data_IF_189448523929
#
_entry.id   IF_189448523929
#
_cell.length_a   1.000
_cell.length_b   1.000
_cell.length_c   1.000
_cell.angle_alpha   90.00
_cell.angle_beta   90.00
_cell.angle_gamma   90.00
#
_symmetry.space_group_name_H-M   'P 1'
#
loop_
_entity.id
_entity.type
_entity.pdbx_description
1 polymer ?
#
# COMPACT_ATOMS: atom_id res chain seq x y z
N UNK A 1 5.35 9.38 24.93
CA UNK A 1 4.12 8.36 24.42
C UNK A 1 3.26 8.87 23.19
N UNK A 2 3.08 8.24 22.06
CA UNK A 2 2.14 8.79 21.40
C UNK A 2 0.72 8.65 21.31
N UNK A 3 -0.14 9.82 20.90
CA UNK A 3 -0.88 9.76 21.18
C UNK A 3 -2.20 9.44 20.05
N UNK A 4 -3.38 9.25 19.79
CA UNK A 4 -4.02 8.72 18.88
C UNK A 4 -4.23 10.15 17.35
N UNK A 5 -3.61 11.49 18.33
CA UNK A 5 -3.64 12.27 17.36
C UNK A 5 -2.60 12.26 16.45
N UNK A 6 -1.18 11.91 16.83
CA UNK A 6 -0.58 11.63 16.37
C UNK A 6 -0.30 10.48 14.90
N UNK A 7 -0.98 9.12 14.89
CA UNK A 7 -1.26 8.26 14.68
C UNK A 7 -2.18 8.30 13.49
N UNK A 8 -3.70 9.89 13.52
CA UNK A 8 -4.09 10.47 12.30
C UNK A 8 -3.48 11.46 11.85
N UNK A 9 -2.50 12.19 12.55
CA UNK A 9 -1.64 13.31 11.28
C UNK A 9 -0.84 11.90 11.07
N UNK A 10 -0.28 11.11 11.11
CA UNK A 10 0.51 10.45 9.94
C UNK A 10 -0.01 9.65 9.16
N UNK A 11 -1.50 9.13 9.82
CA UNK A 11 -1.95 8.54 8.31
C UNK A 11 -2.67 9.26 7.50
N UNK A 12 -2.69 10.71 7.56
CA UNK A 12 -4.08 11.70 6.81
C UNK A 12 -2.39 12.11 5.77
N UNK A 13 -1.39 12.25 6.63
CA UNK A 13 0.11 12.36 5.67
C UNK A 13 0.85 11.50 4.94
N UNK A 14 0.47 10.03 5.22
CA UNK A 14 0.90 9.39 4.73
C UNK A 14 -0.26 8.53 3.14
N UNK A 15 -1.44 9.27 3.53
CA UNK A 15 -2.20 9.24 2.39
C UNK A 15 -2.17 10.66 1.03
N UNK A 16 -1.54 11.68 1.53
CA UNK A 16 -1.31 12.89 0.79
C UNK A 16 -0.07 13.07 0.35
N UNK A 17 1.05 12.22 0.89
CA UNK A 17 2.09 12.40 0.76
C UNK A 17 2.97 10.75 0.43
N UNK A 18 2.74 10.00 1.24
CA UNK A 18 3.58 8.60 1.25
C UNK A 18 2.94 7.25 0.18
N UNK A 19 1.45 7.62 -0.16
CA UNK A 19 0.75 6.79 -1.38
C UNK A 19 0.93 7.22 -2.22
N UNK A 20 0.94 8.73 -2.73
CA UNK A 20 1.08 8.78 -4.04
C UNK A 20 2.66 8.75 -4.86
N UNK A 21 3.73 9.02 -3.45
CA UNK A 21 4.99 8.61 -3.84
C UNK A 21 5.64 7.14 -4.10
N UNK A 22 4.59 6.04 -3.54
CA UNK A 22 5.17 4.96 -3.76
C UNK A 22 5.90 4.75 -2.12
N UNK A 23 5.64 5.72 -1.59
CA UNK A 23 6.33 5.06 0.22
C UNK A 23 5.51 4.30 0.65
N UNK A 24 6.43 2.86 0.99
CA UNK A 24 5.30 2.16 1.99
C UNK A 24 5.64 2.71 3.52
N UNK A 25 4.21 2.48 3.97
CA UNK A 25 3.63 2.33 5.52
C UNK A 25 4.39 2.65 6.63
N UNK A 26 5.40 1.43 6.12
CA UNK A 26 7.00 0.98 7.18
C UNK A 26 7.71 2.19 6.73
N UNK A 27 8.04 2.39 6.15
CA UNK A 27 9.06 3.34 5.94
C UNK A 27 8.81 4.78 6.06
N UNK A 28 7.54 5.18 6.02
CA UNK A 28 7.16 6.27 6.46
C UNK A 28 7.00 6.45 7.73
N UNK A 29 6.15 5.72 8.49
CA UNK A 29 6.50 5.30 10.31
C UNK A 29 7.86 5.41 10.32
N UNK A 30 8.98 4.56 10.30
CA UNK A 30 9.98 5.35 10.24
C UNK A 30 10.92 6.38 10.23
N UNK A 31 10.36 6.52 9.10
CA UNK A 31 10.72 8.31 8.73
C UNK A 31 10.07 9.66 9.67
N UNK A 32 8.91 9.28 10.13
CA UNK A 32 8.19 10.21 11.21
C UNK A 32 8.67 9.82 12.56
N UNK A 33 9.30 8.87 13.20
CA UNK A 33 9.59 8.73 14.64
C UNK A 33 8.44 7.49 14.68
N UNK A 34 7.96 7.43 14.45
CA UNK A 34 6.62 6.08 14.68
C UNK A 34 6.52 4.76 14.89
N UNK A 35 6.72 4.03 16.05
CA UNK A 35 7.04 2.44 15.81
C UNK A 35 5.48 1.81 15.12
N UNK A 36 6.00 1.18 14.08
CA UNK A 36 5.27 0.81 12.83
C UNK A 36 4.17 -0.22 13.68
N UNK A 37 4.54 -0.96 14.56
CA UNK A 37 3.41 -1.83 15.51
C UNK A 37 2.14 -1.38 16.28
N UNK A 38 2.89 0.09 16.96
CA UNK A 38 1.95 0.80 17.57
C UNK A 38 1.05 1.70 16.52
N UNK A 39 1.94 1.89 15.26
CA UNK A 39 0.47 2.52 14.19
C UNK A 39 -0.27 1.20 13.77
N UNK A 40 0.47 0.57 13.68
CA UNK A 40 -0.77 -0.68 13.08
C UNK A 40 -1.65 -1.40 14.28
N UNK A 41 -1.60 -1.66 15.66
CA UNK A 41 -2.73 -1.21 16.51
C UNK A 41 -3.63 -0.46 16.63
N UNK A 42 -3.39 0.61 16.78
CA UNK A 42 -4.10 2.13 16.14
C UNK A 42 -4.83 1.96 14.55
N UNK A 43 -4.67 1.83 13.78
CA UNK A 43 -4.82 1.41 12.36
C UNK A 43 -6.04 0.42 12.56
N UNK A 44 -6.14 -0.71 13.07
CA UNK A 44 -6.25 -1.87 12.64
C UNK A 44 -7.73 -1.73 14.00
N UNK A 45 -7.61 -0.65 15.01
CA UNK A 45 -8.20 -0.35 15.99
C UNK A 45 -9.43 0.88 15.61
N UNK A 46 -9.27 2.01 14.79
CA UNK A 46 -9.76 2.92 13.88
C UNK A 46 -10.26 2.12 12.88
N UNK A 47 -9.97 1.54 12.15
CA UNK A 47 -10.54 0.71 10.69
C UNK A 47 -11.91 0.16 10.97
N UNK A 48 -11.61 -0.41 12.58
CA UNK A 48 -13.17 -1.38 12.84
C UNK A 48 -14.15 -0.45 13.10
N UNK A 49 -13.75 0.93 13.67
CA UNK A 49 -14.49 1.75 13.94
C UNK A 49 -15.17 2.80 12.93
N UNK A 50 -14.29 2.99 12.09
CA UNK A 50 -14.69 3.74 10.65
C UNK A 50 -15.62 2.93 9.66
N UNK A 51 -16.89 2.90 9.98
CA UNK A 51 -17.87 2.08 8.94
C UNK A 51 -17.53 2.78 7.95
N UNK A 52 -17.28 2.15 6.57
CA UNK A 52 -17.46 2.80 4.89
C UNK A 52 -18.46 3.47 4.94
N UNK A 53 -19.05 4.74 5.15
CA UNK A 53 -20.17 5.60 4.50
C UNK A 53 -19.95 5.79 3.24
N UNK A 54 -20.62 4.63 2.73
CA UNK A 54 -21.17 4.85 1.33
C UNK A 54 -22.07 5.95 1.08
N UNK A 55 -21.55 7.69 0.36
CA UNK A 55 -22.85 8.34 0.72
C UNK A 55 -23.16 8.32 -1.10
N UNK A 56 -24.31 7.61 -1.20
CA UNK A 56 -25.30 7.74 -1.98
C UNK A 56 -25.82 9.47 -2.18
N UNK A 57 -25.44 9.59 -3.08
CA UNK A 57 -26.12 11.04 -3.55
C UNK A 57 -25.00 11.96 -3.93
N UNK A 58 -24.10 11.89 -4.39
CA UNK A 58 -23.25 13.53 -4.54
C UNK A 58 -23.59 14.28 -6.59
N UNK A 59 -24.10 15.21 -5.98
CA UNK A 59 -24.88 15.74 -7.40
C UNK A 59 -23.59 15.78 -8.23
N UNK A 60 -23.49 15.96 -9.72
CA UNK A 60 -22.79 15.25 -10.34
C UNK A 60 -21.61 16.50 -11.00
N UNK A 61 -22.39 17.88 -10.48
CA UNK A 61 -21.27 18.91 -10.73
C UNK A 61 -20.08 19.06 -10.14
N UNK A 62 -19.35 18.58 -9.38
CA UNK A 62 -18.12 18.55 -8.50
C UNK A 62 -17.12 17.68 -9.43
N UNK A 63 -17.20 17.06 -10.50
CA UNK A 63 -16.49 16.03 -11.19
C UNK A 63 -15.45 16.26 -12.51
N UNK A 64 -15.91 18.17 -13.01
CA UNK A 64 -15.49 18.42 -13.90
C UNK A 64 -14.65 19.64 -13.62
N UNK A 65 -14.00 19.96 -12.74
CA UNK A 65 -13.22 20.81 -12.48
C UNK A 65 -11.16 20.06 -11.80
N UNK A 66 -11.20 19.18 -11.92
CA UNK A 66 -9.98 18.46 -11.77
C UNK A 66 -8.79 18.21 -12.60
N UNK A 67 -10.07 17.95 -14.35
CA UNK A 67 -9.35 17.33 -15.46
C UNK A 67 -9.27 17.65 -16.36
N UNK A 68 -8.37 19.49 -16.58
CA UNK A 68 -8.32 19.73 -17.69
C UNK A 68 -6.74 20.61 -17.74
N UNK A 69 -5.59 20.16 -16.72
CA UNK A 69 -4.09 20.06 -17.11
C UNK A 69 -3.38 18.95 -17.42
N UNK A 70 -3.78 17.97 -18.40
CA UNK A 70 -3.37 17.39 -19.38
C UNK A 70 -3.07 17.34 -20.79
N UNK A 71 -1.79 18.13 -21.35
CA UNK A 71 -1.44 18.03 -22.78
C UNK A 71 -0.30 19.37 -22.40
N UNK A 72 0.57 19.10 -23.25
CA UNK A 72 1.96 17.83 -23.59
C UNK A 72 3.61 18.13 -23.06
N UNK A 73 4.01 17.70 -22.88
CA UNK A 73 4.97 17.29 -24.02
C UNK A 73 6.24 16.54 -23.55
N UNK A 74 7.04 15.77 -24.86
CA UNK A 74 7.74 14.77 -24.71
C UNK A 74 8.11 13.48 -24.18
N UNK A 75 7.97 12.54 -25.69
CA UNK A 75 8.60 11.67 -25.73
C UNK A 75 9.49 10.87 -24.98
N UNK A 76 10.15 9.96 -24.43
CA UNK A 76 11.32 9.03 -24.76
C UNK A 76 12.09 9.22 -23.42
N UNK A 77 11.43 8.08 -22.54
CA UNK A 77 13.05 6.36 -22.38
C UNK A 77 12.42 5.60 -21.46
N UNK A 78 12.68 4.68 -21.89
CA UNK A 78 12.08 3.47 -20.99
C UNK A 78 13.10 3.25 -19.78
N UNK A 79 12.29 4.08 -18.52
CA UNK A 79 12.88 3.91 -17.01
C UNK A 79 12.93 2.66 -16.51
N UNK A 80 14.20 2.13 -16.30
CA UNK A 80 14.91 0.87 -16.15
C UNK A 80 14.36 1.11 -14.13
N UNK A 81 13.35 0.70 -14.11
CA UNK A 81 13.34 0.18 -13.01
C UNK A 81 14.11 -0.67 -12.27
N UNK A 82 14.85 0.36 -11.01
CA UNK A 82 16.05 0.01 -10.39
C UNK A 82 15.65 -1.68 -9.56
N UNK A 83 16.55 -2.56 -9.37
CA UNK A 83 15.79 -3.46 -8.69
C UNK A 83 15.51 -3.41 -7.49
N UNK A 84 14.35 -2.99 -7.13
CA UNK A 84 14.02 -2.91 -6.01
C UNK A 84 13.88 -4.47 -5.06
N UNK A 85 14.56 -4.22 -4.15
CA UNK A 85 15.61 -5.33 -3.43
C UNK A 85 14.45 -5.85 -2.30
N UNK A 86 13.45 -6.55 -3.10
CA UNK A 86 12.15 -6.95 -2.34
C UNK A 86 12.48 -7.15 -1.14
N UNK A 87 11.68 -7.11 0.10
CA UNK A 87 11.71 -7.40 1.42
C UNK A 87 10.27 -8.66 1.87
N UNK A 88 9.42 -8.49 1.00
CA UNK A 88 8.47 -9.77 1.64
C UNK A 88 9.19 -11.28 1.76
N UNK A 89 9.04 -12.26 2.65
CA UNK A 89 8.74 -13.29 2.56
C UNK A 89 7.23 -14.12 2.54
N UNK A 90 7.20 -15.22 2.09
CA UNK A 90 6.19 -16.24 1.81
C UNK A 90 6.73 -17.63 2.23
N UNK A 91 5.84 -18.45 2.94
CA UNK A 91 5.78 -19.06 3.23
C UNK A 91 4.26 -19.90 3.77
N UNK A 92 4.33 -20.92 2.45
CA UNK A 92 3.04 -21.73 1.93
C UNK A 92 3.23 -23.54 2.52
N UNK A 93 1.89 -23.81 3.48
CA UNK A 93 2.54 -24.81 3.60
C UNK A 93 1.29 -25.80 3.31
N UNK A 94 1.44 -26.99 2.94
CA UNK A 94 -0.34 -27.18 2.94
C UNK A 94 -0.78 -28.47 4.03
N UNK A 95 -1.65 -29.21 4.00
CA UNK A 95 -2.03 -30.53 4.92
C UNK A 95 -1.29 -31.29 4.61
N UNK A 96 -1.04 -31.75 2.94
CA UNK A 96 -0.36 -33.08 2.52
C UNK A 96 1.29 -32.76 2.60
N UNK A 97 1.84 -31.33 3.16
CA UNK A 97 3.28 -31.57 3.17
C UNK A 97 3.90 -30.74 2.60
N UNK A 98 3.33 -29.99 1.67
CA UNK A 98 3.85 -28.72 0.35
C UNK A 98 4.21 -27.96 1.06
N UNK A 99 5.43 -27.81 1.14
CA UNK A 99 6.16 -26.30 2.18
C UNK A 99 7.04 -25.42 0.93
N UNK A 100 6.54 -24.45 0.70
CA UNK A 100 7.49 -23.33 0.05
C UNK A 100 7.59 -22.43 0.71
N UNK A 101 8.52 -21.92 0.66
CA UNK A 101 9.46 -20.69 1.36
C UNK A 101 9.98 -19.82 0.24
N UNK A 102 9.87 -18.41 0.19
CA UNK A 102 9.96 -17.55 -0.84
C UNK A 102 10.53 -16.63 0.01
N UNK A 103 11.52 -15.70 -0.54
CA UNK A 103 12.37 -14.42 0.60
C UNK A 103 13.02 -13.57 -0.45
N UNK A 104 12.88 -12.15 -0.14
CA UNK A 104 13.23 -11.66 -1.30
C UNK A 104 12.27 -10.67 -1.94
N UNK A 105 10.89 -11.23 -1.89
CA UNK A 105 9.81 -11.25 -2.99
C UNK A 105 9.49 -9.34 -3.10
N UNK A 106 9.52 -8.92 -4.31
CA UNK A 106 8.84 -7.99 -4.39
C UNK A 106 6.95 -8.03 -4.67
N UNK A 107 6.42 -6.96 -4.63
CA UNK A 107 4.95 -7.21 -5.12
C UNK A 107 4.90 -8.07 -6.63
N UNK A 108 5.43 -7.76 -7.77
CA UNK A 108 5.50 -8.36 -8.83
C UNK A 108 5.53 -10.43 -9.02
N UNK A 109 6.94 -10.16 -7.87
CA UNK A 109 7.40 -11.42 -7.58
C UNK A 109 6.55 -12.05 -6.91
N UNK A 110 5.57 -11.88 -6.13
CA UNK A 110 4.69 -12.16 -5.11
C UNK A 110 3.38 -12.41 -6.06
N UNK A 111 3.10 -10.97 -6.77
CA UNK A 111 2.08 -11.50 -7.62
C UNK A 111 2.09 -12.59 -8.84
N UNK A 112 3.39 -12.96 -9.25
CA UNK A 112 3.97 -14.06 -10.31
C UNK A 112 3.65 -15.42 -9.24
N UNK A 113 4.13 -15.37 -8.08
CA UNK A 113 4.31 -16.70 -6.99
C UNK A 113 3.11 -16.98 -6.89
N UNK A 114 1.57 -15.56 -6.73
CA UNK A 114 0.12 -15.93 -6.52
C UNK A 114 -0.05 -16.94 -7.81
N UNK A 115 -0.11 -16.79 -9.00
CA UNK A 115 -0.63 -17.01 -10.02
C UNK A 115 -0.08 -18.08 -10.10
N UNK A 116 1.22 -18.79 -10.23
CA UNK A 116 1.45 -20.14 -10.27
C UNK A 116 0.76 -21.26 -9.14
N UNK A 117 0.68 -20.65 -8.40
CA UNK A 117 -0.01 -21.93 -7.31
C UNK A 117 -1.34 -21.65 -7.46
N UNK A 118 -2.15 -21.26 -8.12
CA UNK A 118 -3.26 -21.06 -8.74
C UNK A 118 -3.53 -22.31 -9.34
N UNK A 119 -2.63 -22.51 -10.45
CA UNK A 119 -2.34 -23.93 -11.31
C UNK A 119 -2.34 -25.00 -10.15
N UNK A 120 -2.10 -25.00 -8.80
CA UNK A 120 -1.47 -26.33 -8.06
C UNK A 120 -3.24 -26.58 -7.43
N UNK A 121 -4.56 -25.61 -8.23
CA UNK A 121 -5.60 -26.47 -7.57
C UNK A 121 -5.89 -27.16 -8.76
#
# INVERSE_FOLDING_TARGET
MFSEKDFERLWFLYKTEGEPNGVSINSFCIGNNIPYTAFYDWFKKTQKKVVPVEVEGIPEELIRTGNEERQEVAKDKPKRTTPHKGSIMVTIRTREGLCIQKKGLDYQGLKTLVGKLEGLC
#
